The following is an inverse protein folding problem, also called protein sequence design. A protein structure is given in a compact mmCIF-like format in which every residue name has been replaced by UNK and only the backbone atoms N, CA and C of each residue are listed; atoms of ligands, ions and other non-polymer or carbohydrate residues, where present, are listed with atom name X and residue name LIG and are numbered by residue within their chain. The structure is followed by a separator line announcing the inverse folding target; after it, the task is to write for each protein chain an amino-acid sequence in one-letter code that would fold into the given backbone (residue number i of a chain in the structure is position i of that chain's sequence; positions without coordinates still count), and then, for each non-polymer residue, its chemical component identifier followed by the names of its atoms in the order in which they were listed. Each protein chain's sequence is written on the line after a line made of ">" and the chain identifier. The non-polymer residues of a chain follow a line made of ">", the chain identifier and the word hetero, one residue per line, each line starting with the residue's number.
data_IF_373623483588
#
_entry.id   IF_373623483588
#
_cell.length_a   1.000
_cell.length_b   1.000
_cell.length_c   1.000
_cell.angle_alpha   90.00
_cell.angle_beta   90.00
_cell.angle_gamma   90.00
#
_symmetry.space_group_name_H-M   'P 1'
#
loop_
_entity.id
_entity.type
_entity.pdbx_description
1 polymer ?
#
# COMPACT_ATOMS: atom_id res chain seq x y z
N UNK A 1 10.59 0.83 -14.24
CA UNK A 1 10.85 -0.64 -13.73
C UNK A 1 9.33 -1.09 -13.75
N UNK A 2 9.41 -2.41 -14.12
CA UNK A 2 8.25 -3.99 -14.31
C UNK A 2 7.85 -3.83 -12.71
N UNK A 3 8.55 -3.92 -11.49
CA UNK A 3 8.29 -4.06 -10.11
C UNK A 3 7.79 -3.03 -9.67
N UNK A 4 7.92 -1.35 -10.20
CA UNK A 4 7.18 -0.60 -9.75
C UNK A 4 5.92 -0.21 -9.83
N UNK A 5 5.47 -0.72 -11.54
CA UNK A 5 4.45 -0.95 -11.89
C UNK A 5 3.43 -2.23 -11.51
N UNK A 6 3.94 -2.94 -11.56
CA UNK A 6 3.42 -4.20 -10.53
C UNK A 6 2.90 -3.61 -9.06
N UNK A 7 3.85 -3.12 -8.46
CA UNK A 7 3.19 -3.19 -7.27
C UNK A 7 2.04 -1.52 -7.14
N UNK A 8 2.24 -0.57 -8.08
CA UNK A 8 1.82 0.62 -8.61
C UNK A 8 -0.14 0.46 -9.02
N UNK A 9 -0.56 -0.84 -9.52
CA UNK A 9 -1.46 -1.69 -9.95
C UNK A 9 -2.21 -2.16 -9.14
N UNK A 10 -1.65 -2.96 -8.13
CA UNK A 10 -1.77 -3.45 -6.95
C UNK A 10 -2.15 -2.95 -5.99
N UNK A 11 -2.25 -1.71 -5.64
CA UNK A 11 -2.00 -1.16 -4.55
C UNK A 11 -3.59 0.08 -4.60
N UNK A 12 -4.75 0.17 -3.71
CA UNK A 12 -5.87 0.73 -4.24
C UNK A 12 -5.60 1.87 -3.84
N UNK A 13 -4.82 2.30 -2.75
CA UNK A 13 -4.46 3.36 -2.36
C UNK A 13 -3.61 4.42 -2.35
N UNK A 14 -2.54 4.09 -3.63
CA UNK A 14 -1.04 4.96 -3.34
C UNK A 14 -0.25 4.78 -2.14
N UNK A 15 -0.01 3.71 -1.90
CA UNK A 15 1.02 3.42 -1.14
C UNK A 15 2.26 3.38 -1.62
N UNK A 16 2.09 2.86 -2.73
CA UNK A 16 3.17 2.35 -4.34
C UNK A 16 2.74 3.25 -5.50
N UNK A 17 4.03 4.28 -5.56
CA UNK A 17 3.39 5.06 -6.66
C UNK A 17 5.06 5.33 -7.44
N UNK A 18 4.60 5.18 -9.07
CA UNK A 18 5.94 5.12 -9.96
C UNK A 18 6.23 6.77 -9.92
N UNK A 19 7.81 6.56 -9.95
CA UNK A 19 8.33 8.28 -10.22
C UNK A 19 9.40 8.06 -11.14
N UNK A 20 9.38 8.10 -12.39
CA UNK A 20 10.55 7.14 -13.54
C UNK A 20 10.86 5.88 -13.45
N UNK A 21 11.66 5.30 -12.93
CA UNK A 21 12.38 3.79 -12.81
C UNK A 21 12.12 3.77 -10.93
N UNK A 22 11.97 4.76 -10.27
CA UNK A 22 11.65 4.11 -8.66
C UNK A 22 10.76 4.27 -8.13
N UNK A 23 10.38 3.01 -7.28
CA UNK A 23 9.27 3.12 -6.46
C UNK A 23 9.22 4.18 -5.17
N UNK A 24 8.70 5.01 -5.21
CA UNK A 24 8.01 5.54 -4.18
C UNK A 24 6.91 4.92 -3.36
N UNK A 25 7.38 4.94 -1.72
CA UNK A 25 6.47 4.01 -0.86
C UNK A 25 5.64 5.67 0.31
N UNK A 26 4.53 5.63 -0.36
CA UNK A 26 3.45 6.74 0.85
C UNK A 26 2.96 5.37 2.09
N UNK A 27 3.61 5.25 2.87
CA UNK A 27 3.06 4.34 3.87
C UNK A 27 1.95 4.96 4.91
N UNK A 28 2.03 6.03 4.94
CA UNK A 28 0.56 6.68 5.42
C UNK A 28 -0.52 6.32 4.94
N UNK A 29 -1.08 5.70 3.60
CA UNK A 29 -1.64 6.07 2.74
C UNK A 29 -2.63 4.63 2.63
N UNK A 30 -1.62 3.70 3.54
CA UNK A 30 -2.37 2.40 3.47
C UNK A 30 -3.77 2.53 4.61
N UNK A 31 -4.09 1.45 3.53
CA UNK A 31 -5.88 1.27 4.24
C UNK A 31 -6.35 -0.35 4.45
N UNK A 32 -4.96 -0.90 4.68
CA UNK A 32 -5.39 -2.27 5.24
C UNK A 32 -5.70 -2.81 4.11
N UNK A 33 -5.53 -3.33 3.15
CA UNK A 33 -6.52 -3.85 2.16
C UNK A 33 -5.58 -5.47 1.82
N UNK A 34 -4.51 -5.50 2.53
CA UNK A 34 -3.56 -7.08 2.69
C UNK A 34 -3.43 -7.32 0.87
N UNK A 35 -3.80 -6.10 -0.31
CA UNK A 35 -3.75 -6.60 -1.93
C UNK A 35 -2.31 -7.18 -1.83
N UNK A 36 -1.22 -6.76 -0.93
CA UNK A 36 0.23 -6.63 -1.26
C UNK A 36 0.70 -8.41 -0.60
N UNK A 37 -0.10 -8.67 0.51
CA UNK A 37 -0.15 -10.17 0.63
C UNK A 37 0.12 -11.22 -0.14
N UNK A 38 -0.70 -11.44 -1.28
CA UNK A 38 -0.38 -12.25 -2.28
C UNK A 38 1.44 -12.48 -2.89
N UNK A 39 2.04 -11.85 -2.17
CA UNK A 39 3.38 -11.63 -2.54
C UNK A 39 4.64 -12.14 -1.20
N UNK A 40 3.35 -12.48 -0.14
CA UNK A 40 4.31 -12.44 1.10
C UNK A 40 3.71 -11.69 2.59
N UNK A 41 3.26 -11.70 3.31
CA UNK A 41 2.89 -11.18 4.59
C UNK A 41 3.93 -10.32 4.61
N UNK A 42 4.41 -8.88 4.34
CA UNK A 42 5.17 -8.04 4.96
C UNK A 42 5.00 -7.19 5.53
N UNK A 43 3.68 -6.71 5.99
CA UNK A 43 3.29 -5.73 6.77
C UNK A 43 3.41 -6.57 8.19
N UNK A 44 3.74 -4.75 9.15
CA UNK A 44 3.47 -5.02 10.37
C UNK A 44 2.50 -4.25 11.23
N UNK A 45 1.89 -4.70 12.09
CA UNK A 45 0.44 -3.85 12.66
C UNK A 45 1.04 -2.81 12.89
N UNK A 46 -0.34 -1.12 12.65
CA UNK A 46 0.08 0.18 12.71
C UNK A 46 -0.24 0.06 14.23
N UNK A 47 -0.08 1.12 15.09
CA UNK A 47 -0.04 1.79 16.03
C UNK A 47 -1.67 2.03 16.08
N UNK A 48 -1.99 1.72 17.58
CA UNK A 48 -3.63 1.10 17.93
C UNK A 48 -3.76 3.05 17.22
N UNK A 49 -5.42 3.00 16.87
CA UNK A 49 -5.84 4.24 16.70
C UNK A 49 -5.70 5.06 15.28
N UNK A 50 -4.71 4.60 14.50
CA UNK A 50 -4.41 4.71 13.48
C UNK A 50 -5.07 3.91 12.38
N UNK A 51 -4.90 4.64 11.07
CA UNK A 51 -5.50 4.16 9.65
C UNK A 51 -6.66 4.74 9.36
N UNK A 52 -7.29 4.09 8.53
CA UNK A 52 -8.63 4.77 7.86
C UNK A 52 -9.86 4.42 8.79
N UNK A 53 -10.44 5.77 8.95
CA UNK A 53 -11.67 6.01 9.73
C UNK A 53 -12.84 5.53 9.55
N UNK A 54 -13.35 4.49 8.86
CA UNK A 54 -14.20 3.92 7.77
C UNK A 54 -15.84 4.41 8.54
N UNK A 55 -16.49 5.31 7.96
CA UNK A 55 -17.55 5.77 8.29
C UNK A 55 -19.00 5.05 8.14
N UNK A 56 -18.86 4.60 6.78
CA UNK A 56 -20.39 3.69 5.79
C UNK A 56 -19.17 3.07 4.91
N UNK A 57 -19.40 1.03 5.72
CA UNK A 57 -18.73 0.45 4.87
C UNK A 57 -19.45 -0.68 4.16
#
# INVERSE_FOLDING_TARGET
>A
GEVAEFYEHLCPAGVYERDGDRLVVNAPNCIDCKATDVLGPRWTPREGGSGPSYKRM
#
